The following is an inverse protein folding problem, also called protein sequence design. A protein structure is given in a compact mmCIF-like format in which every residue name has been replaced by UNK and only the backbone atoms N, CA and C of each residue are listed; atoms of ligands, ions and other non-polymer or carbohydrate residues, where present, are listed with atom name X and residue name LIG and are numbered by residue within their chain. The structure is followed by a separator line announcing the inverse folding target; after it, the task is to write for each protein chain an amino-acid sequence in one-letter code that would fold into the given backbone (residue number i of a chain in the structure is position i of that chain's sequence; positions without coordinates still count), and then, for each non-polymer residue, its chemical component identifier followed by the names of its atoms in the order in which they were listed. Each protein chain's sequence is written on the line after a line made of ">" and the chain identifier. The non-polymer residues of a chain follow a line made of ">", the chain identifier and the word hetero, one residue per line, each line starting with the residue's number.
data_IF_946556403996
#
_entry.id   IF_946556403996
#
_cell.length_a   1.000
_cell.length_b   1.000
_cell.length_c   1.000
_cell.angle_alpha   90.00
_cell.angle_beta   90.00
_cell.angle_gamma   90.00
#
_symmetry.space_group_name_H-M   'P 1'
#
loop_
_entity.id
_entity.type
_entity.pdbx_description
1 polymer ?
#
# COMPACT_ATOMS: atom_id res chain seq x y z
N UNK A 1 -2.17 -1.99 -35.04
CA UNK A 1 -1.80 -2.14 -33.86
C UNK A 1 -3.11 -2.00 -32.99
N UNK A 2 -3.59 -2.92 -32.64
CA UNK A 2 -4.89 -2.87 -31.58
C UNK A 2 -4.34 -2.25 -30.46
N UNK A 3 -5.61 -1.74 -29.77
CA UNK A 3 -5.75 -0.98 -28.54
C UNK A 3 -4.80 -2.34 -27.58
N UNK A 4 -5.46 -3.27 -27.65
CA UNK A 4 -5.43 -4.44 -26.87
C UNK A 4 -3.99 -4.75 -27.12
N UNK A 5 -3.15 -5.09 -28.27
CA UNK A 5 -1.76 -5.03 -28.36
C UNK A 5 -1.37 -3.73 -27.69
N UNK A 6 -1.69 -2.68 -27.72
CA UNK A 6 -0.75 -1.42 -27.62
C UNK A 6 -0.73 -1.49 -25.97
N UNK A 7 -1.78 -1.89 -25.30
CA UNK A 7 -2.03 -1.38 -23.85
C UNK A 7 -0.95 -2.91 -23.15
N UNK A 8 -0.94 -3.90 -23.75
CA UNK A 8 0.14 -5.14 -23.41
C UNK A 8 1.65 -4.94 -23.57
N UNK A 9 2.14 -4.02 -24.47
CA UNK A 9 3.23 -4.00 -25.20
C UNK A 9 3.87 -2.66 -24.05
N UNK A 10 2.70 -1.93 -23.87
CA UNK A 10 2.93 -0.72 -23.04
C UNK A 10 3.52 -1.20 -21.36
N UNK A 11 2.74 -2.39 -20.56
CA UNK A 11 2.89 -3.04 -19.14
C UNK A 11 3.97 -3.76 -19.48
N UNK A 12 4.88 -4.00 -20.83
CA UNK A 12 6.19 -4.76 -20.71
C UNK A 12 7.30 -3.50 -21.02
N UNK A 13 6.75 -2.64 -21.47
CA UNK A 13 7.88 -1.31 -21.71
C UNK A 13 8.26 -1.15 -20.32
N UNK A 14 6.75 -1.04 -19.35
CA UNK A 14 6.54 0.00 -17.71
C UNK A 14 7.46 -0.87 -17.24
N UNK A 15 7.47 -2.10 -17.06
CA UNK A 15 8.75 -3.23 -16.25
C UNK A 15 10.00 -2.95 -16.48
N UNK A 16 10.70 -3.07 -18.04
CA UNK A 16 11.60 -2.11 -17.82
C UNK A 16 11.90 -0.76 -17.68
N UNK A 17 11.31 -0.13 -17.73
CA UNK A 17 11.20 1.09 -17.32
C UNK A 17 11.65 1.82 -18.58
N UNK A 18 11.47 1.33 -19.79
CA UNK A 18 12.02 2.31 -21.20
C UNK A 18 10.84 2.91 -21.61
N UNK A 19 9.36 3.39 -21.19
CA UNK A 19 8.34 4.08 -21.45
C UNK A 19 9.28 5.88 -21.58
N UNK A 20 9.07 6.40 -22.56
CA UNK A 20 9.55 7.70 -22.98
C UNK A 20 8.71 8.77 -22.01
N UNK A 21 9.16 9.78 -21.40
CA UNK A 21 8.67 10.60 -20.56
C UNK A 21 7.29 11.58 -21.24
N UNK A 22 7.87 11.51 -23.15
CA UNK A 22 6.12 12.14 -23.63
C UNK A 22 4.96 11.31 -24.13
N UNK A 23 5.23 9.62 -23.53
CA UNK A 23 4.39 9.08 -24.03
C UNK A 23 3.62 8.94 -22.23
N UNK A 24 4.55 8.94 -21.39
CA UNK A 24 3.67 9.27 -19.62
C UNK A 24 2.98 10.08 -19.76
N UNK A 25 3.13 11.36 -20.30
CA UNK A 25 2.74 12.67 -20.24
C UNK A 25 1.01 12.28 -21.15
N UNK A 26 1.46 11.50 -22.18
CA UNK A 26 -0.02 11.36 -23.32
C UNK A 26 -0.97 10.13 -22.50
N UNK A 27 -0.21 9.56 -22.03
CA UNK A 27 -1.31 8.39 -20.90
C UNK A 27 -1.84 8.83 -20.30
N UNK A 28 -0.94 10.05 -19.67
CA UNK A 28 -1.59 10.79 -18.01
C UNK A 28 -2.76 11.77 -18.21
N UNK A 29 -2.83 12.20 -19.62
CA UNK A 29 -3.55 13.34 -19.97
C UNK A 29 -5.17 12.28 -20.60
N UNK A 30 -4.42 11.10 -20.87
CA UNK A 30 -5.99 10.27 -21.22
C UNK A 30 -6.83 9.66 -19.87
N UNK A 31 -5.70 9.42 -18.84
CA UNK A 31 -6.84 9.18 -17.51
C UNK A 31 -7.34 10.43 -17.16
N UNK A 32 -6.66 11.76 -17.25
CA UNK A 32 -7.36 12.95 -16.08
C UNK A 32 -8.63 13.39 -17.18
N UNK A 33 -8.63 13.14 -18.50
CA UNK A 33 -9.47 13.17 -19.31
C UNK A 33 -10.92 12.37 -19.05
N UNK A 34 -10.69 11.51 -17.99
CA UNK A 34 -11.42 9.85 -17.71
C UNK A 34 -11.66 9.19 -19.22
N UNK A 35 -10.66 9.29 -20.30
CA UNK A 35 -10.94 8.56 -21.32
C UNK A 35 -10.21 6.94 -21.03
N UNK A 36 -9.55 7.00 -20.14
CA UNK A 36 -8.84 5.35 -19.65
C UNK A 36 -10.16 3.84 -19.46
N UNK A 37 -11.08 4.15 -19.08
CA UNK A 37 -11.99 3.49 -18.75
C UNK A 37 -11.07 2.15 -18.25
N UNK A 38 -11.70 1.06 -19.01
CA UNK A 38 -11.46 -0.53 -18.45
C UNK A 38 -9.55 -0.92 -18.40
N UNK A 39 -9.08 0.26 -19.10
CA UNK A 39 -7.45 0.32 -19.17
C UNK A 39 -6.83 1.16 -17.57
N UNK A 40 -7.94 1.70 -17.04
CA UNK A 40 -7.36 2.88 -16.21
C UNK A 40 -6.35 2.25 -14.97
N UNK A 41 -6.26 0.91 -14.64
CA UNK A 41 -5.66 0.28 -13.66
C UNK A 41 -4.18 -0.37 -14.82
N UNK A 42 -4.04 -0.16 -15.81
CA UNK A 42 -2.53 -0.63 -16.44
C UNK A 42 -1.98 0.63 -16.98
N UNK A 43 -2.90 1.49 -17.44
CA UNK A 43 -2.26 3.11 -17.79
C UNK A 43 -1.74 3.91 -16.39
N UNK A 44 -2.56 3.65 -15.18
CA UNK A 44 -1.91 3.95 -13.82
C UNK A 44 -0.87 3.22 -13.34
N UNK A 45 -0.45 1.70 -13.65
CA UNK A 45 0.59 1.29 -13.72
C UNK A 45 1.87 1.88 -14.42
N UNK A 46 1.39 2.25 -15.61
CA UNK A 46 2.62 2.51 -16.50
C UNK A 46 2.82 3.98 -15.71
N UNK A 47 2.06 4.82 -15.62
CA UNK A 47 2.57 6.35 -15.18
C UNK A 47 3.60 6.10 -13.84
N UNK A 48 2.59 5.14 -12.68
CA UNK A 48 3.66 4.92 -12.01
C UNK A 48 4.93 4.63 -11.71
N UNK A 49 5.23 3.48 -12.96
CA UNK A 49 6.50 2.70 -13.07
C UNK A 49 7.44 3.78 -14.18
N UNK A 50 6.96 4.85 -14.80
CA UNK A 50 7.72 5.33 -15.53
C UNK A 50 7.89 7.12 -15.19
N UNK A 51 6.74 7.32 -14.71
CA UNK A 51 7.00 8.91 -14.40
C UNK A 51 7.11 9.45 -13.27
N UNK A 52 7.64 8.58 -11.98
CA UNK A 52 7.74 9.00 -11.28
C UNK A 52 7.00 10.12 -10.03
N UNK A 53 7.63 10.63 -9.16
CA UNK A 53 7.00 11.39 -8.33
C UNK A 53 6.35 12.89 -8.72
N UNK A 54 6.74 12.83 -9.65
CA UNK A 54 5.93 14.43 -10.63
C UNK A 54 4.40 14.13 -10.96
N UNK A 55 4.19 12.76 -10.96
CA UNK A 55 2.85 12.55 -11.04
C UNK A 55 2.06 12.57 -10.44
N UNK A 56 2.41 12.47 -8.88
CA UNK A 56 1.87 12.10 -7.51
C UNK A 56 0.13 12.33 -7.29
N UNK A 57 0.00 13.50 -7.88
CA UNK A 57 -1.04 14.03 -7.41
C UNK A 57 -2.20 13.41 -8.47
N UNK A 58 -2.00 12.77 -9.53
CA UNK A 58 -2.53 12.01 -10.50
C UNK A 58 -2.88 10.81 -9.75
N UNK A 59 -1.94 10.02 -9.16
CA UNK A 59 -1.92 9.00 -8.56
C UNK A 59 -2.50 8.72 -7.42
N UNK A 60 -2.63 10.13 -6.67
CA UNK A 60 -3.51 10.27 -5.43
C UNK A 60 -4.92 10.44 -5.30
N UNK A 61 -5.55 10.92 -6.64
CA UNK A 61 -6.80 10.99 -6.95
C UNK A 61 -7.17 9.80 -6.77
N UNK A 62 -6.39 8.84 -7.03
CA UNK A 62 -7.19 7.31 -7.15
C UNK A 62 -6.86 6.53 -6.05
N UNK A 63 -6.23 7.10 -4.75
CA UNK A 63 -6.78 6.13 -3.67
C UNK A 63 -7.74 5.74 -2.64
N UNK A 64 -8.73 6.62 -3.40
CA UNK A 64 -10.22 6.33 -2.85
C UNK A 64 -11.13 6.05 -3.80
N UNK A 65 -11.10 4.62 -4.88
CA UNK A 65 -11.56 4.62 -6.09
C UNK A 65 -12.21 3.56 -5.60
N UNK A 66 -14.18 3.58 -5.26
CA UNK A 66 -14.91 2.44 -4.69
C UNK A 66 -15.23 1.68 -6.18
N UNK A 67 -14.74 2.40 -7.46
CA UNK A 67 -15.62 1.63 -8.90
C UNK A 67 -14.69 0.62 -9.12
N UNK A 68 -13.23 0.65 -8.85
CA UNK A 68 -11.94 -0.80 -9.09
C UNK A 68 -11.32 -0.58 -7.71
N UNK A 69 -11.35 -1.27 -6.97
CA UNK A 69 -10.48 -1.64 -5.28
C UNK A 69 -9.03 -2.11 -5.65
N UNK A 70 -8.98 -2.65 -7.16
CA UNK A 70 -7.17 -2.80 -7.37
C UNK A 70 -6.34 -1.65 -7.79
N UNK A 71 -7.34 0.03 -8.04
CA UNK A 71 -6.98 1.38 -8.84
C UNK A 71 -6.82 1.50 -7.62
N UNK A 72 -7.07 1.46 -6.38
CA UNK A 72 -7.10 1.90 -4.91
C UNK A 72 -5.51 1.54 -4.54
N UNK A 73 -5.40 0.18 -4.24
CA UNK A 73 -4.31 -0.92 -3.85
C UNK A 73 -3.20 -0.34 -4.96
N UNK A 74 -3.19 -0.56 -6.24
CA UNK A 74 -2.09 0.06 -6.99
C UNK A 74 -1.55 1.81 -6.48
N UNK A 75 -2.32 2.61 -5.98
CA UNK A 75 -2.27 4.09 -6.00
C UNK A 75 -1.54 4.03 -4.65
N UNK A 76 -2.04 3.32 -3.35
CA UNK A 76 -1.54 2.66 -2.07
C UNK A 76 -0.19 2.39 -2.43
N UNK A 77 -0.02 1.18 -2.84
CA UNK A 77 1.53 0.79 -3.43
C UNK A 77 2.30 1.76 -3.95
N UNK A 78 2.13 2.56 -4.79
CA UNK A 78 3.20 3.55 -5.60
C UNK A 78 3.76 4.47 -4.74
N UNK A 79 1.95 4.95 -3.59
CA UNK A 79 2.38 6.32 -2.69
C UNK A 79 3.48 5.89 -1.40
N UNK A 80 3.30 4.94 -0.95
CA UNK A 80 3.58 4.60 0.15
C UNK A 80 5.08 3.29 0.08
N UNK A 81 5.26 2.77 -0.86
CA UNK A 81 6.19 1.97 -1.26
C UNK A 81 7.01 2.48 -2.59
N UNK A 82 6.67 2.69 -3.30
CA UNK A 82 7.18 2.44 -4.51
C UNK A 82 7.90 4.56 -4.68
N UNK A 83 7.48 5.31 -4.51
CA UNK A 83 7.73 6.54 -4.11
C UNK A 83 8.23 7.15 -2.69
N UNK A 84 7.60 6.66 -1.42
CA UNK A 84 7.92 6.65 -0.47
C UNK A 84 7.54 8.80 0.12
N UNK A 85 6.18 8.39 -0.52
CA UNK A 85 5.28 9.81 -0.52
C UNK A 85 4.49 9.84 0.49
N UNK A 86 3.90 8.60 1.04
CA UNK A 86 2.88 8.04 1.66
C UNK A 86 2.38 8.85 2.56
N UNK A 87 3.07 9.56 3.55
CA UNK A 87 3.27 10.02 4.81
C UNK A 87 2.15 10.83 4.45
N UNK A 88 1.89 11.69 3.70
CA UNK A 88 1.12 13.10 3.57
C UNK A 88 -0.51 12.27 3.17
N UNK A 89 -0.64 11.20 3.02
CA UNK A 89 -2.13 10.43 2.40
C UNK A 89 -2.54 9.62 3.75
N UNK A 90 -1.92 9.82 4.90
CA UNK A 90 -2.22 8.94 6.41
C UNK A 90 -3.62 8.98 6.06
N UNK A 91 -4.59 9.84 6.40
CA UNK A 91 -5.74 9.97 6.25
C UNK A 91 -6.73 9.12 5.47
N UNK A 92 -6.84 9.01 4.12
CA UNK A 92 -6.72 8.04 3.20
C UNK A 92 -6.22 6.69 3.75
N UNK A 93 -4.84 6.35 3.97
CA UNK A 93 -4.32 5.17 4.25
C UNK A 93 -5.30 4.60 5.65
N UNK A 94 -5.48 5.09 6.81
CA UNK A 94 -6.79 4.93 7.54
C UNK A 94 -8.04 4.22 7.23
N UNK A 95 -8.69 5.42 6.22
CA UNK A 95 -9.86 5.31 5.21
C UNK A 95 -10.00 3.83 4.85
N UNK A 96 -9.01 3.51 4.55
CA UNK A 96 -8.67 2.00 3.61
C UNK A 96 -8.56 1.11 5.07
N UNK A 97 -7.69 1.49 5.92
CA UNK A 97 -7.68 0.28 7.36
C UNK A 97 -9.10 0.11 7.88
N UNK A 98 -10.20 0.64 7.48
CA UNK A 98 -11.15 0.73 8.31
C UNK A 98 -11.95 -0.05 7.25
N UNK A 99 -11.57 -0.82 6.35
CA UNK A 99 -11.93 -2.07 5.50
C UNK A 99 -13.40 -1.30 5.10
N UNK A 100 -13.16 -0.81 4.01
CA UNK A 100 -14.36 0.15 3.84
C UNK A 100 -15.42 -1.06 2.83
N UNK A 101 -16.92 -1.18 2.62
CA UNK A 101 -18.19 -1.88 2.26
C UNK A 101 -17.94 -1.83 0.95
N UNK A 102 -17.11 -1.02 0.40
CA UNK A 102 -16.88 -1.10 -1.34
C UNK A 102 -16.17 -2.35 -1.72
N UNK A 103 -14.72 -2.27 -1.06
CA UNK A 103 -13.79 -3.19 -0.83
C UNK A 103 -13.96 -4.95 -0.96
N UNK A 104 -14.78 -5.29 -1.78
CA UNK A 104 -15.34 -6.78 -1.23
C UNK A 104 -14.33 -7.77 -1.29
N UNK A 105 -12.86 -7.16 -2.31
CA UNK A 105 -11.86 -8.45 -2.51
C UNK A 105 -10.84 -7.93 -1.56
N UNK A 106 -10.98 -6.82 -0.35
CA UNK A 106 -10.07 -6.39 0.02
C UNK A 106 -8.93 -6.21 -0.46
N UNK A 107 -8.60 -5.63 -2.08
CA UNK A 107 -7.48 -5.21 -2.54
C UNK A 107 -7.11 -3.61 -1.71
N UNK A 108 -7.71 -3.04 -1.67
CA UNK A 108 -7.59 -1.59 -1.34
C UNK A 108 -7.22 -1.78 0.50
N UNK A 109 -7.43 -2.55 1.07
CA UNK A 109 -7.13 -2.88 2.54
C UNK A 109 -6.18 -3.29 2.21
N UNK A 110 -6.04 -4.81 1.80
CA UNK A 110 -4.37 -5.43 2.39
C UNK A 110 -3.16 -4.46 1.74
N UNK A 111 -3.57 -3.84 0.51
CA UNK A 111 -2.49 -2.63 0.36
C UNK A 111 -2.11 -1.35 1.60
N UNK A 112 -3.38 -1.20 1.95
CA UNK A 112 -3.30 0.32 3.17
C UNK A 112 -2.41 -0.78 4.24
N UNK A 113 -2.47 -1.97 4.38
CA UNK A 113 -2.02 -2.67 5.67
C UNK A 113 -0.42 -2.37 5.44
N UNK A 114 -0.05 -3.12 3.97
CA UNK A 114 1.49 -2.73 3.64
C UNK A 114 2.02 -1.32 3.62
N UNK A 115 0.97 -0.42 3.22
CA UNK A 115 1.46 1.00 3.31
C UNK A 115 1.71 1.47 4.29
N UNK A 116 0.69 1.11 5.39
CA UNK A 116 0.99 1.68 6.59
C UNK A 116 2.18 1.22 7.33
N UNK A 117 2.64 0.22 7.32
CA UNK A 117 3.87 -0.42 7.76
C UNK A 117 5.15 0.12 6.74
N UNK A 118 5.06 0.87 5.37
CA UNK A 118 5.92 1.71 4.89
C UNK A 118 6.40 3.13 5.53
N UNK A 119 5.38 3.68 5.51
CA UNK A 119 4.83 5.01 6.46
C UNK A 119 5.87 4.80 7.64
N UNK A 120 5.47 4.35 8.37
CA UNK A 120 5.69 3.87 9.93
C UNK A 120 7.24 3.25 9.72
N UNK A 121 8.06 2.97 8.89
CA UNK A 121 9.42 2.60 8.35
C UNK A 121 9.69 3.57 8.29
N UNK A 122 9.67 4.74 7.66
CA UNK A 122 9.90 6.31 7.27
C UNK A 122 9.94 7.36 8.12
N UNK A 123 8.92 7.02 9.42
CA UNK A 123 8.93 8.37 10.14
C UNK A 123 7.60 7.70 11.41
N UNK A 124 7.25 8.10 12.21
CA UNK A 124 6.63 7.78 13.68
C UNK A 124 5.13 8.64 13.02
N UNK A 125 4.00 7.90 13.25
CA UNK A 125 2.56 8.07 13.18
C UNK A 125 1.84 7.15 14.33
N UNK A 126 1.25 7.92 15.15
CA UNK A 126 0.57 7.22 16.00
C UNK A 126 -0.71 6.35 16.24
N UNK A 127 -1.56 6.93 14.89
CA UNK A 127 -3.07 6.96 14.79
C UNK A 127 -2.81 5.31 13.64
N UNK A 128 -1.64 5.61 13.17
CA UNK A 128 -1.38 4.07 11.27
C UNK A 128 -1.07 3.53 12.82
N UNK A 129 0.17 2.87 13.81
CA UNK A 129 0.70 2.17 14.56
C UNK A 129 -0.15 1.39 15.30
N UNK A 130 -1.16 2.52 15.89
CA UNK A 130 -2.54 2.09 16.89
C UNK A 130 -3.54 1.16 15.74
N UNK A 131 -3.63 1.49 14.93
CA UNK A 131 -4.68 0.55 13.57
C UNK A 131 -4.32 -0.70 13.15
N UNK A 132 -2.57 -0.13 12.93
CA UNK A 132 -1.89 -1.44 12.75
C UNK A 132 -2.24 -2.45 14.58
N UNK A 133 -1.75 -1.93 15.18
CA UNK A 133 -1.73 -3.21 16.42
C UNK A 133 -3.07 -3.40 16.51
N UNK A 134 -4.18 -2.88 16.49
CA UNK A 134 -5.70 -3.23 17.22
C UNK A 134 -5.92 -4.30 15.87
N UNK A 135 -5.68 -4.34 14.93
CA UNK A 135 -5.64 -5.37 13.80
C UNK A 135 -4.96 -6.28 13.89
N UNK A 136 -4.22 -6.49 14.18
CA UNK A 136 -2.86 -7.24 14.64
C UNK A 136 -3.18 -8.49 15.61
N UNK A 137 -4.12 -7.64 16.60
CA UNK A 137 -4.40 -8.43 18.12
C UNK A 137 -5.91 -8.92 18.16
N UNK A 138 -6.59 -8.26 17.35
CA UNK A 138 -8.28 -8.46 17.25
C UNK A 138 -9.11 -8.87 16.07
N UNK A 139 -8.24 -8.65 15.11
CA UNK A 139 -8.22 -8.83 13.72
C UNK A 139 -9.62 -8.03 12.88
N UNK A 140 -10.35 -8.39 12.09
CA UNK A 140 -11.65 -7.61 12.13
C UNK A 140 -12.69 -8.19 12.36
N UNK A 141 -12.45 -9.45 12.76
CA UNK A 141 -13.91 -10.23 13.78
C UNK A 141 -14.75 -10.92 12.97
N UNK A 142 -13.90 -11.28 11.84
CA UNK A 142 -14.15 -12.15 10.90
C UNK A 142 -13.71 -13.66 10.90
N UNK A 143 -14.20 -14.44 10.08
CA UNK A 143 -13.93 -15.77 9.94
C UNK A 143 -12.90 -16.06 9.35
N UNK A 144 -11.80 -16.61 10.13
CA UNK A 144 -10.37 -16.86 8.95
C UNK A 144 -9.37 -15.23 8.81
N UNK A 145 -9.90 -14.18 10.45
CA UNK A 145 -8.48 -13.31 10.79
C UNK A 145 -7.35 -13.31 10.97
N UNK A 146 -7.18 -14.57 11.06
CA UNK A 146 -5.59 -15.23 10.99
C UNK A 146 -3.96 -14.55 10.05
N UNK A 147 -4.60 -14.62 8.90
CA UNK A 147 -4.47 -14.14 7.46
C UNK A 147 -4.43 -12.51 7.75
N UNK A 148 -5.16 -11.68 8.46
CA UNK A 148 -5.32 -10.34 8.81
C UNK A 148 -4.42 -9.74 9.34
N UNK A 149 -4.34 -10.73 10.43
CA UNK A 149 -3.72 -10.24 11.77
C UNK A 149 -1.76 -10.51 11.43
N UNK A 150 -1.62 -11.71 10.60
CA UNK A 150 -0.61 -12.08 10.25
C UNK A 150 0.24 -10.92 9.51
N UNK A 151 -0.42 -10.10 8.49
CA UNK A 151 -0.23 -9.15 7.65
C UNK A 151 0.10 -7.96 8.47
N UNK A 152 -0.74 -7.86 9.46
CA UNK A 152 -0.76 -6.59 9.92
C UNK A 152 0.47 -6.74 11.11
N UNK A 153 0.97 -7.58 11.71
CA UNK A 153 2.45 -8.29 11.84
C UNK A 153 3.49 -8.34 11.93
N UNK A 154 3.25 -8.28 9.69
CA UNK A 154 4.83 -8.48 8.91
C UNK A 154 4.83 -6.54 8.96
N UNK A 155 3.23 -6.13 8.88
CA UNK A 155 3.44 -4.37 8.38
C UNK A 155 3.90 -3.87 9.80
N UNK A 156 4.14 -4.31 10.94
CA UNK A 156 4.39 -3.90 12.76
C UNK A 156 5.96 -4.26 12.27
N UNK A 157 6.50 -4.93 11.74
CA UNK A 157 7.95 -5.72 11.87
C UNK A 157 8.46 -4.86 10.78
N UNK A 158 8.24 -4.62 9.87
CA UNK A 158 8.65 -3.50 9.08
C UNK A 158 8.81 -1.78 9.36
N UNK A 159 7.78 -1.70 10.51
CA UNK A 159 7.33 -0.26 11.03
C UNK A 159 8.91 -0.21 12.07
N UNK A 160 9.22 -1.58 12.51
CA UNK A 160 10.24 -0.94 13.26
C UNK A 160 11.80 -1.90 12.94
N UNK A 161 11.43 -2.04 11.47
CA UNK A 161 12.84 -1.39 10.92
C UNK A 161 13.57 -2.89 10.33
N UNK A 162 12.45 -4.14 10.12
CA UNK A 162 13.50 -5.16 9.93
C UNK A 162 12.84 -4.85 7.97
N UNK A 163 13.85 -5.42 7.11
CA UNK A 163 13.59 -5.58 5.27
C UNK A 163 12.51 -6.25 5.62
N UNK A 164 11.81 -6.21 4.42
CA UNK A 164 10.65 -6.84 3.45
C UNK A 164 10.69 -7.88 3.93
N UNK A 165 12.25 -8.64 3.61
CA UNK A 165 12.20 -10.49 3.61
C UNK A 165 12.20 -10.63 4.85
N UNK A 166 13.01 -10.11 5.79
CA UNK A 166 12.63 -10.34 7.06
C UNK A 166 11.51 -10.31 7.84
N UNK A 167 10.47 -9.14 6.92
CA UNK A 167 9.27 -9.29 7.80
C UNK A 167 7.96 -9.91 7.57
N UNK A 168 8.53 -11.09 6.60
CA UNK A 168 7.50 -12.63 6.04
C UNK A 168 7.39 -13.35 7.05
N UNK A 169 8.79 -13.38 7.88
CA UNK A 169 8.70 -14.75 8.74
C UNK A 169 9.45 -14.68 10.11
N UNK A 170 9.47 -15.13 10.78
CA UNK A 170 10.18 -15.33 12.30
C UNK A 170 11.55 -15.58 11.95
N UNK A 171 12.73 -15.26 12.67
CA UNK A 171 13.96 -16.10 12.55
C UNK A 171 14.25 -17.54 13.29
N UNK A 172 14.91 -17.86 12.83
CA UNK A 172 14.93 -19.53 12.22
C UNK A 172 14.96 -20.11 13.99
N UNK A 173 15.32 -19.37 14.78
CA UNK A 173 15.26 -19.59 16.31
C UNK A 173 14.11 -19.32 16.86
N UNK A 174 12.89 -18.90 16.28
CA UNK A 174 12.04 -18.68 16.96
C UNK A 174 10.25 -19.06 16.69
N UNK A 175 9.28 -19.07 17.06
CA UNK A 175 8.51 -19.60 16.65
C UNK A 175 7.26 -18.39 16.29
N UNK A 176 6.91 -18.25 15.17
CA UNK A 176 5.58 -17.78 14.84
C UNK A 176 5.21 -16.75 16.06
N UNK A 177 4.26 -17.18 16.88
CA UNK A 177 3.80 -16.57 17.60
C UNK A 177 4.65 -15.65 19.07
N UNK A 178 5.92 -16.39 19.46
CA UNK A 178 7.01 -15.53 20.34
C UNK A 178 7.60 -14.43 18.99
N UNK A 179 7.48 -14.90 18.00
CA UNK A 179 8.07 -13.61 17.36
C UNK A 179 6.61 -12.42 17.37
N UNK A 180 5.66 -12.66 17.02
CA UNK A 180 4.60 -11.30 17.11
C UNK A 180 4.25 -11.10 17.89
N UNK A 181 4.61 -11.93 19.05
CA UNK A 181 4.13 -11.19 20.67
C UNK A 181 5.61 -10.32 21.32
N UNK A 182 6.40 -10.48 20.58
CA UNK A 182 7.53 -9.39 20.51
C UNK A 182 7.87 -7.78 20.26
N UNK A 183 7.17 -8.65 18.65
CA UNK A 183 6.81 -7.46 18.07
C UNK A 183 5.62 -6.57 18.42
N UNK A 184 4.80 -7.03 18.55
CA UNK A 184 3.45 -6.47 19.37
C UNK A 184 3.81 -5.25 20.47
N UNK A 185 4.74 -6.10 21.40
CA UNK A 185 4.93 -5.37 22.92
C UNK A 185 6.27 -4.40 22.42
N UNK A 186 6.95 -4.40 21.63
CA UNK A 186 7.72 -3.35 21.09
C UNK A 186 6.97 -1.95 20.39
N UNK A 187 6.19 -2.09 19.93
CA UNK A 187 5.38 -1.21 18.89
C UNK A 187 4.63 -0.35 20.24
N UNK A 188 4.05 -1.15 21.08
CA UNK A 188 3.38 -0.62 22.34
C UNK A 188 4.13 0.17 23.18
N UNK A 189 5.62 -0.52 23.81
CA UNK A 189 6.08 0.80 24.06
C UNK A 189 6.51 1.83 23.35
N UNK A 190 6.55 1.39 22.03
CA UNK A 190 6.94 2.82 21.22
C UNK A 190 6.01 3.97 20.74
N UNK A 191 4.29 3.47 21.21
CA UNK A 191 3.39 4.27 21.46
C UNK A 191 3.23 4.70 22.67
N UNK A 192 3.39 4.12 23.55
CA UNK A 192 3.30 4.84 25.08
C UNK A 192 4.56 5.86 25.49
N UNK A 193 5.67 5.28 24.44
CA UNK A 193 6.77 6.86 24.77
C UNK A 193 6.16 8.20 24.19
N UNK A 194 5.31 7.67 22.78
CA UNK A 194 5.54 8.76 22.43
C UNK A 194 4.76 9.68 23.02
N UNK A 195 3.23 9.07 23.67
CA UNK A 195 2.05 9.71 24.19
C UNK A 195 2.58 10.47 25.50
N UNK A 196 3.85 10.78 26.35
CA UNK A 196 4.56 11.41 26.95
C UNK A 196 5.35 12.18 26.92
N UNK A 197 5.80 12.67 25.41
CA UNK A 197 5.96 13.43 25.18
C UNK A 197 5.17 14.95 24.48
#
# INVERSE_FOLDING_TARGET
>A
MTRDEYVRELIARAKDGAIPQSEVKEITQVISQGAAGHDLYRLLYAVARAGGPAYENLVAGYLIYPQNPEVSALAVQVLTGHWRVGAKYQRQILELLGSPDWDISDDAFLAAISGAGEILHDGFDAELLHSLLNLAEEGRGEYDDDLMQRLAVEAIARALGLSQAESMKPPANMTRLEWSRRLLRTARDRLESASQT
#
